data_IF_338049787809
#
_entry.id   IF_338049787809
#
_cell.length_a   1.000
_cell.length_b   1.000
_cell.length_c   1.000
_cell.angle_alpha   90.00
_cell.angle_beta   90.00
_cell.angle_gamma   90.00
#
_symmetry.space_group_name_H-M   'P 1'
#
loop_
_entity.id
_entity.type
_entity.pdbx_description
1 polymer ?
#
# COMPACT_ATOMS: atom_id res chain seq x y z
N UNK A 1 -6.41 -6.19 -10.60
CA UNK A 1 -5.75 -5.13 -11.91
C UNK A 1 -6.10 -3.50 -11.25
N UNK A 2 -7.26 -3.30 -11.20
CA UNK A 2 -7.81 -1.99 -10.40
C UNK A 2 -7.70 -1.39 -8.93
N UNK A 3 -7.37 -2.23 -8.56
CA UNK A 3 -7.12 -2.06 -6.34
C UNK A 3 -5.64 -1.80 -6.56
N UNK A 4 -3.86 -2.44 -7.86
CA UNK A 4 -3.46 -1.68 -7.72
C UNK A 4 -2.71 -0.65 -8.69
N UNK A 5 -3.22 -0.60 -9.64
CA UNK A 5 -3.53 0.65 -10.34
C UNK A 5 -3.52 1.88 -9.39
N UNK A 6 -4.85 1.88 -8.64
CA UNK A 6 -4.97 2.85 -7.58
C UNK A 6 -3.84 3.01 -6.40
N UNK A 7 -3.34 1.69 -6.17
CA UNK A 7 -2.53 2.26 -4.92
C UNK A 7 -1.20 2.35 -5.60
N UNK A 8 -0.75 1.97 -6.95
CA UNK A 8 0.59 3.00 -7.52
C UNK A 8 0.26 4.40 -7.71
N UNK A 9 -1.05 4.97 -8.06
CA UNK A 9 -1.54 6.17 -8.02
C UNK A 9 -1.27 6.94 -6.50
N UNK A 10 -1.56 6.25 -5.28
CA UNK A 10 -1.69 6.71 -4.11
C UNK A 10 -0.25 6.98 -3.51
N UNK A 11 1.15 5.95 -4.10
CA UNK A 11 2.13 6.55 -3.72
C UNK A 11 2.46 6.98 -4.67
N UNK A 12 2.09 7.46 -6.05
CA UNK A 12 2.90 8.31 -6.82
C UNK A 12 2.70 9.97 -6.18
N UNK A 13 1.60 10.17 -5.58
CA UNK A 13 0.79 11.14 -4.98
C UNK A 13 1.71 11.20 -3.60
N UNK A 14 2.13 10.57 -2.95
CA UNK A 14 3.21 10.19 -1.81
C UNK A 14 4.21 10.99 -2.25
N UNK A 15 4.66 10.49 -2.95
CA UNK A 15 6.19 10.81 -3.40
C UNK A 15 6.00 11.92 -3.98
N UNK A 16 5.12 12.86 -4.73
CA UNK A 16 5.02 14.01 -5.25
C UNK A 16 4.93 14.94 -4.25
N UNK A 17 4.47 14.49 -2.66
CA UNK A 17 3.97 15.28 -1.62
C UNK A 17 4.88 15.39 -0.88
N UNK A 18 5.62 14.70 -0.47
CA UNK A 18 7.12 14.22 0.45
C UNK A 18 7.61 15.01 -0.32
N UNK A 19 8.45 14.72 -1.66
CA UNK A 19 9.20 15.79 -2.27
C UNK A 19 9.01 17.34 -1.99
N UNK A 20 7.80 17.75 -2.51
CA UNK A 20 7.81 18.69 -2.51
C UNK A 20 7.36 19.79 -0.79
N UNK A 21 7.62 18.97 0.05
CA UNK A 21 7.24 19.22 1.24
C UNK A 21 9.14 19.45 2.04
N UNK A 22 9.71 18.28 1.37
CA UNK A 22 10.94 18.37 1.53
C UNK A 22 11.88 19.69 1.33
N UNK A 23 10.95 20.15 0.45
CA UNK A 23 11.68 21.29 -0.66
C UNK A 23 11.96 22.56 0.01
N UNK A 24 11.01 22.36 1.10
CA UNK A 24 10.22 23.76 2.22
C UNK A 24 11.58 23.98 3.25
N UNK A 25 11.56 24.99 3.48
CA UNK A 25 12.76 25.38 4.65
C UNK A 25 11.68 25.31 6.07
N UNK A 26 10.42 25.47 6.12
CA UNK A 26 9.58 25.77 7.54
C UNK A 26 7.98 25.21 7.17
N UNK A 27 7.22 25.30 7.91
CA UNK A 27 5.70 25.10 7.58
C UNK A 27 5.16 26.37 7.12
N UNK A 28 5.86 27.28 7.42
CA UNK A 28 4.85 28.85 6.70
C UNK A 28 5.27 28.98 5.21
N UNK A 29 6.43 28.17 4.93
CA UNK A 29 7.05 28.57 3.66
C UNK A 29 6.41 28.17 2.35
N UNK A 30 5.96 29.21 1.59
CA UNK A 30 4.77 29.16 0.78
C UNK A 30 5.99 29.51 -1.04
N UNK A 31 7.39 29.96 -1.23
CA UNK A 31 7.86 30.22 -2.12
C UNK A 31 7.05 29.42 -3.75
N UNK A 32 6.66 28.21 -3.12
CA UNK A 32 6.37 27.49 -4.34
C UNK A 32 4.24 27.53 -4.48
N UNK A 33 4.16 28.34 -4.22
CA UNK A 33 3.08 28.77 -4.07
C UNK A 33 1.66 27.57 -3.17
N UNK A 34 2.55 26.46 -2.67
CA UNK A 34 1.57 25.51 -2.45
C UNK A 34 2.46 25.58 -0.65
N UNK A 35 0.96 25.29 0.44
CA UNK A 35 1.28 25.67 1.95
C UNK A 35 1.61 24.22 2.33
N UNK A 36 2.59 24.00 3.12
CA UNK A 36 2.86 22.70 4.03
C UNK A 36 1.50 21.93 4.61
N UNK A 37 0.57 22.81 4.98
CA UNK A 37 -0.77 22.16 5.52
C UNK A 37 -1.90 21.54 4.23
N UNK A 38 -1.40 21.89 2.82
CA UNK A 38 -2.22 21.17 1.79
C UNK A 38 -1.22 20.01 1.33
N UNK A 39 -0.02 19.89 1.55
CA UNK A 39 0.51 18.93 1.36
C UNK A 39 0.03 17.72 2.65
N UNK A 40 0.37 17.85 3.61
CA UNK A 40 0.16 16.94 4.94
C UNK A 40 -1.41 16.83 4.51
N UNK A 41 -2.40 17.67 3.81
CA UNK A 41 -3.71 16.92 4.30
C UNK A 41 -3.42 15.78 2.77
N UNK A 42 -3.07 16.14 1.82
CA UNK A 42 -2.85 14.99 0.46
C UNK A 42 -2.04 13.90 1.21
N UNK A 43 -0.97 13.58 1.95
CA UNK A 43 -0.62 12.73 2.44
C UNK A 43 -1.11 12.17 3.54
N UNK A 44 -1.76 12.59 4.76
CA UNK A 44 -2.63 12.44 5.78
C UNK A 44 -3.74 11.54 4.50
N UNK A 45 -4.26 11.84 3.28
CA UNK A 45 -5.17 10.85 3.00
C UNK A 45 -4.69 10.01 2.19
N UNK A 46 -3.54 9.77 1.65
CA UNK A 46 -2.80 8.93 1.19
C UNK A 46 -2.31 7.35 1.96
N UNK A 47 -2.19 8.19 3.62
CA UNK A 47 -1.51 7.51 4.44
C UNK A 47 -2.97 6.84 4.95
N UNK A 48 -3.82 6.94 4.96
CA UNK A 48 -5.27 6.00 5.35
C UNK A 48 -5.66 4.89 4.14
N UNK A 49 -5.95 5.58 2.93
CA UNK A 49 -5.86 4.41 1.63
C UNK A 49 -4.96 3.59 1.85
N UNK A 50 -3.11 3.93 2.25
CA UNK A 50 -2.28 2.67 2.46
C UNK A 50 -2.67 1.71 4.02
N UNK A 51 -3.26 2.52 4.52
CA UNK A 51 -3.74 1.74 5.68
C UNK A 51 -4.94 0.88 5.56
N UNK A 52 -5.74 1.23 4.78
CA UNK A 52 -6.84 0.25 3.87
C UNK A 52 -6.75 -0.47 2.62
N UNK A 53 -5.17 -0.72 2.34
CA UNK A 53 -4.83 -1.47 1.80
C UNK A 53 -4.70 -2.95 2.26
N UNK A 54 -4.90 -2.80 3.87
CA UNK A 54 -4.78 -4.19 4.37
C UNK A 54 -5.90 -5.11 3.86
N UNK A 55 -6.67 -4.93 3.43
CA UNK A 55 -8.27 -5.21 3.13
C UNK A 55 -7.45 -6.70 2.21
N UNK A 56 -6.70 -5.83 0.85
CA UNK A 56 -6.08 -6.10 0.02
C UNK A 56 -5.44 -7.50 0.45
N UNK A 57 -4.41 -7.28 0.86
CA UNK A 57 -3.61 -8.36 1.12
C UNK A 57 -4.64 -9.26 2.58
N UNK A 58 -4.91 -9.35 2.90
CA UNK A 58 -5.97 -9.69 4.14
C UNK A 58 -6.53 -11.08 2.96
N UNK A 59 -7.29 -10.77 1.91
CA UNK A 59 -7.76 -11.57 1.23
C UNK A 59 -7.07 -12.21 0.45
N UNK A 60 -5.53 -12.01 -0.08
CA UNK A 60 -4.67 -12.55 -0.65
C UNK A 60 -4.25 -13.42 0.75
N UNK A 61 -4.05 -13.12 1.89
CA UNK A 61 -3.15 -14.18 2.90
C UNK A 61 -4.20 -15.16 3.08
N UNK A 62 -5.67 -15.21 3.57
CA UNK A 62 -6.65 -15.83 3.62
C UNK A 62 -7.67 -16.47 2.69
N UNK A 63 -7.77 -15.94 1.26
CA UNK A 63 -8.80 -16.77 0.72
C UNK A 63 -7.45 -16.79 -0.96
N UNK A 64 -6.57 -16.28 -1.51
CA UNK A 64 -6.01 -16.69 -2.25
C UNK A 64 -5.07 -17.74 -1.98
N UNK A 65 -3.83 -17.24 -1.37
CA UNK A 65 -3.40 -18.03 -1.43
C UNK A 65 -2.93 -19.46 -0.27
N UNK A 66 -4.11 -19.75 0.06
CA UNK A 66 -3.99 -21.15 0.97
C UNK A 66 -4.80 -22.14 -0.71
N UNK A 67 -5.13 -21.74 -1.33
CA UNK A 67 -5.72 -22.18 -2.55
C UNK A 67 -4.63 -22.51 -3.91
N UNK A 68 -3.28 -21.75 -3.97
CA UNK A 68 -2.69 -21.90 -4.54
C UNK A 68 -1.35 -22.61 -3.86
N UNK A 69 -1.17 -22.74 -2.94
CA UNK A 69 0.02 -23.63 -1.72
C UNK A 69 -0.53 -24.88 -1.78
N UNK A 70 -2.32 -25.08 -1.68
CA UNK A 70 -2.59 -26.10 -2.05
C UNK A 70 -2.48 -26.97 -3.42
N UNK A 71 -2.12 -26.02 -4.53
CA UNK A 71 -1.45 -26.23 -5.96
C UNK A 71 -0.11 -26.37 -6.06
N UNK A 72 0.76 -26.38 -4.50
CA UNK A 72 1.95 -26.55 -5.11
C UNK A 72 2.72 -25.18 -4.81
N UNK A 73 2.57 -23.98 -5.22
CA UNK A 73 3.11 -22.89 -5.26
C UNK A 73 3.19 -22.25 -3.48
N UNK A 74 4.17 -22.47 -2.36
CA UNK A 74 4.43 -22.34 -1.20
C UNK A 74 5.81 -21.24 -1.16
N UNK A 75 6.08 -21.88 -1.78
CA UNK A 75 7.59 -20.29 -1.77
C UNK A 75 7.46 -18.70 -2.08
N UNK A 76 6.86 -18.40 -2.63
CA UNK A 76 6.27 -17.06 -3.35
C UNK A 76 5.34 -16.57 -1.69
N UNK A 77 4.22 -17.21 -1.74
CA UNK A 77 3.23 -16.69 -0.70
C UNK A 77 4.24 -16.44 0.50
N UNK A 78 5.00 -17.69 0.98
CA UNK A 78 5.96 -17.00 2.34
C UNK A 78 6.55 -15.69 2.21
N UNK A 79 7.10 -15.11 1.01
CA UNK A 79 7.83 -14.27 0.82
C UNK A 79 6.48 -12.57 0.70
N UNK A 80 5.68 -13.33 0.18
CA UNK A 80 4.71 -12.01 0.18
C UNK A 80 4.01 -11.34 1.68
N UNK A 81 3.66 -12.40 2.56
CA UNK A 81 3.51 -12.61 3.91
C UNK A 81 4.52 -11.84 4.62
N UNK A 82 5.53 -11.84 4.37
CA UNK A 82 6.51 -11.66 5.25
C UNK A 82 7.05 -9.93 5.17
N UNK A 83 6.37 -9.39 3.31
CA UNK A 83 6.19 -8.24 3.12
C UNK A 83 5.48 -7.24 3.49
N UNK A 84 4.20 -8.22 4.09
CA UNK A 84 3.25 -7.76 4.30
C UNK A 84 3.00 -7.46 5.82
N UNK A 85 3.90 -8.34 6.32
CA UNK A 85 4.33 -7.84 8.08
C UNK A 85 5.01 -7.01 8.00
N UNK A 86 6.03 -6.62 7.24
CA UNK A 86 7.25 -5.42 7.40
C UNK A 86 6.58 -4.09 7.13
N UNK A 87 5.66 -4.48 5.85
CA UNK A 87 4.66 -2.55 5.34
C UNK A 87 3.51 -2.57 6.17
N UNK A 88 3.41 -3.37 6.66
CA UNK A 88 1.82 -3.17 7.48
C UNK A 88 2.19 -2.12 8.76
N UNK A 89 2.76 -2.19 9.57
CA UNK A 89 3.41 -1.35 10.45
C UNK A 89 4.02 0.06 10.24
N UNK A 90 4.60 -0.29 9.14
CA UNK A 90 5.08 1.19 8.41
C UNK A 90 3.68 2.18 7.84
N UNK A 91 2.90 1.49 7.26
CA UNK A 91 1.88 2.58 6.65
C UNK A 91 1.09 3.37 8.19
N UNK A 92 1.04 2.42 9.02
CA UNK A 92 0.46 2.71 10.30
C UNK A 92 1.60 3.98 10.73
N UNK A 93 2.86 3.41 11.08
CA UNK A 93 3.53 4.61 11.42
C UNK A 93 3.35 5.76 10.56
N UNK A 94 3.65 5.53 8.88
CA UNK A 94 3.33 7.03 8.34
C UNK A 94 2.18 7.78 8.70
N UNK A 95 0.65 7.09 8.82
CA UNK A 95 -0.54 7.63 8.94
C UNK A 95 -0.52 8.60 10.61
N UNK A 96 0.34 8.29 11.84
CA UNK A 96 0.57 8.18 12.73
C UNK A 96 1.59 9.64 13.08
N UNK A 97 2.86 9.29 12.37
CA UNK A 97 3.28 10.48 11.64
C UNK A 97 2.83 11.72 11.20
N UNK A 98 2.03 11.77 10.26
CA UNK A 98 1.29 12.78 9.54
C UNK A 98 0.24 13.50 10.55
N UNK A 99 -0.04 12.55 11.21
CA UNK A 99 -1.45 12.93 12.09
C UNK A 99 -0.92 14.07 13.35
N UNK A 100 0.80 13.72 13.69
CA UNK A 100 1.11 14.41 14.64
C UNK A 100 2.41 15.19 14.43
N UNK A 101 1.92 15.40 12.97
CA UNK A 101 3.32 16.41 12.19
C UNK A 101 3.75 18.10 12.76
N UNK A 102 3.05 18.39 13.47
CA UNK A 102 3.56 19.58 14.66
C UNK A 102 3.79 19.26 16.04
N UNK A 103 3.90 18.23 15.84
CA UNK A 103 4.50 18.22 17.66
C UNK A 103 5.63 17.96 17.69
N UNK A 104 6.64 17.98 16.56
CA UNK A 104 8.01 17.93 16.71
C UNK A 104 8.49 19.27 15.40
N UNK A 105 10.29 19.50 15.44
CA UNK A 105 10.50 20.44 14.40
C UNK A 105 10.53 20.13 13.20
N UNK A 106 10.35 20.94 12.44
CA UNK A 106 10.09 20.83 10.84
C UNK A 106 11.11 19.59 10.09
N UNK A 107 12.37 20.08 10.17
CA UNK A 107 13.38 19.44 9.89
C UNK A 107 13.33 17.65 10.39
N UNK A 108 13.03 17.60 11.84
CA UNK A 108 12.74 16.01 12.13
C UNK A 108 11.66 15.37 11.62
N UNK A 109 11.00 16.16 11.48
CA UNK A 109 9.48 15.56 10.62
C UNK A 109 9.65 15.22 9.05
N UNK A 110 10.23 16.01 8.53
CA UNK A 110 10.73 15.95 6.99
C UNK A 110 11.62 14.92 6.87
N UNK A 111 12.66 14.62 7.98
CA UNK A 111 13.23 13.47 7.49
C UNK A 111 12.92 12.26 8.26
N UNK A 112 11.78 12.07 9.34
CA UNK A 112 11.27 11.03 9.56
C UNK A 112 10.21 10.46 8.21
N UNK A 113 9.70 11.65 7.39
CA UNK A 113 8.43 11.11 6.74
C UNK A 113 9.22 10.98 5.66
N UNK A 114 10.38 11.32 4.56
CA UNK A 114 10.93 10.82 3.67
C UNK A 114 11.14 9.42 4.06
N UNK A 115 12.01 9.03 5.11
CA UNK A 115 12.56 7.74 5.25
C UNK A 115 11.19 6.87 4.94
N UNK A 116 10.30 6.70 5.93
CA UNK A 116 9.10 6.09 5.85
C UNK A 116 8.61 6.23 4.66
N UNK A 117 8.11 7.16 3.75
CA UNK A 117 7.72 7.30 2.44
C UNK A 117 8.47 6.77 1.22
N UNK A 118 9.55 7.17 1.32
CA UNK A 118 10.61 6.11 0.25
C UNK A 118 10.36 4.67 0.80
N UNK A 119 10.41 4.16 1.62
CA UNK A 119 10.70 2.23 2.11
C UNK A 119 9.59 2.22 1.63
N UNK A 120 7.80 2.78 2.19
CA UNK A 120 6.96 2.72 1.49
C UNK A 120 6.46 2.23 0.59
N UNK A 121 7.03 3.50 -0.38
CA UNK A 121 7.04 3.59 -1.86
C UNK A 121 7.95 2.49 -2.69
N UNK A 122 8.93 2.21 -2.58
CA UNK A 122 9.64 1.22 -2.77
C UNK A 122 8.95 -0.23 -2.79
N UNK A 123 8.91 -0.46 -1.63
CA UNK A 123 8.33 -1.69 -1.18
C UNK A 123 7.27 -2.67 -1.56
N UNK A 124 5.98 -1.58 -1.89
CA UNK A 124 4.75 -1.81 -2.12
C UNK A 124 4.74 -1.59 -3.63
N UNK A 125 5.49 -0.81 -4.05
CA UNK A 125 5.35 -1.06 -5.82
C UNK A 125 6.62 -2.23 -6.27
N UNK A 126 7.51 -2.89 -5.57
CA UNK A 126 8.33 -3.89 -5.87
C UNK A 126 7.62 -5.41 -5.35
N UNK A 127 6.54 -5.35 -4.27
CA UNK A 127 5.75 -6.37 -3.72
C UNK A 127 4.18 -6.39 -5.12
N UNK A 128 4.07 -5.35 -5.18
CA UNK A 128 2.60 -5.44 -6.72
C UNK A 128 3.17 -5.79 -8.26
N UNK A 129 4.55 -5.36 -8.41
CA UNK A 129 5.36 -6.16 -9.23
C UNK A 129 5.33 -7.24 -9.28
N UNK A 130 5.49 -8.02 -8.11
CA UNK A 130 5.78 -9.32 -7.79
C UNK A 130 4.26 -10.15 -8.06
N UNK A 131 3.60 -9.61 -7.58
CA UNK A 131 1.99 -9.77 -7.92
C UNK A 131 1.51 -9.93 -8.83
N UNK A 132 1.86 -9.29 -10.07
CA UNK A 132 1.25 -9.19 -11.01
C UNK A 132 1.90 -9.87 -12.37
N UNK A 133 3.23 -9.91 -12.04
CA UNK A 133 4.11 -10.64 -12.95
C UNK A 133 4.82 -12.17 -12.58
N UNK A 134 4.77 -12.68 -11.33
CA UNK A 134 4.71 -13.80 -11.35
C UNK A 134 3.90 -14.48 -9.97
N UNK A 135 3.35 -13.75 -9.24
CA UNK A 135 2.48 -14.79 -8.20
C UNK A 135 1.31 -15.02 -9.28
N UNK A 136 0.41 -14.24 -9.61
CA UNK A 136 -0.97 -14.40 -10.50
C UNK A 136 -0.91 -14.98 -11.92
N UNK A 137 0.41 -15.15 -12.69
CA UNK A 137 0.15 -15.65 -13.72
C UNK A 137 0.69 -17.04 -13.22
N UNK A 138 1.44 -17.06 -12.21
CA UNK A 138 1.36 -18.89 -12.04
C UNK A 138 0.57 -19.60 -11.19
N UNK A 139 0.23 -18.23 -9.94
CA UNK A 139 -1.47 -18.93 -9.76
C UNK A 139 -2.57 -19.41 -11.01
N UNK A 140 -2.65 -18.99 -11.79
CA UNK A 140 -3.48 -18.56 -13.30
C UNK A 140 -3.26 -20.19 -14.07
N UNK A 141 -2.01 -20.54 -14.32
CA UNK A 141 -1.37 -21.44 -14.76
C UNK A 141 -1.73 -22.71 -13.77
N UNK A 142 -1.46 -22.62 -12.19
CA UNK A 142 -1.46 -23.77 -11.85
C UNK A 142 -3.02 -23.97 -10.78
N UNK A 143 -4.10 -23.04 -11.29
CA UNK A 143 -5.78 -23.23 -10.67
C UNK A 143 -6.27 -23.64 -11.70
N UNK A 144 -6.95 -24.87 -11.99
CA UNK A 144 -7.13 -25.46 -13.24
C UNK A 144 -8.77 -25.19 -13.20
N UNK A 145 -9.35 -25.25 -11.96
CA UNK A 145 -11.05 -25.37 -12.13
C UNK A 145 -11.73 -23.98 -11.55
N UNK A 146 -12.96 -23.58 -12.23
CA UNK A 146 -13.43 -22.24 -12.04
C UNK A 146 -14.29 -22.22 -10.34
N UNK A 147 -14.43 -23.91 -9.84
CA UNK A 147 -15.15 -23.42 -8.59
C UNK A 147 -13.78 -22.98 -7.60
N UNK A 148 -12.87 -23.18 -8.28
CA UNK A 148 -11.53 -22.65 -6.77
C UNK A 148 -11.79 -21.54 -7.28
N UNK A 149 -12.04 -20.61 -8.25
CA UNK A 149 -11.70 -19.20 -8.25
C UNK A 149 -13.21 -18.80 -7.06
N UNK A 150 -14.15 -19.81 -7.86
CA UNK A 150 -15.49 -19.28 -7.02
C UNK A 150 -15.40 -19.10 -5.33
N UNK A 151 -14.40 -19.81 -4.85
CA UNK A 151 -13.93 -20.26 -3.69
C UNK A 151 -13.44 -19.09 -2.89
N UNK A 152 -12.14 -18.65 -3.78
CA UNK A 152 -11.33 -17.53 -3.26
C UNK A 152 -12.65 -16.62 -3.61
N UNK A 153 -13.25 -16.25 -4.68
CA UNK A 153 -14.17 -15.32 -4.06
C UNK A 153 -14.82 -14.99 -3.28
N UNK A 154 -16.14 -16.10 -2.95
CA UNK A 154 -16.84 -16.40 -1.68
C UNK A 154 -15.78 -15.84 -0.47
N UNK A 155 -14.83 -16.47 0.09
CA UNK A 155 -13.25 -15.85 0.89
C UNK A 155 -13.33 -14.60 1.04
N UNK A 156 -13.49 -14.05 -0.38
CA UNK A 156 -13.06 -12.62 -0.22
C UNK A 156 -13.98 -11.60 -0.15
N UNK A 157 -15.31 -12.15 -0.69
CA UNK A 157 -16.77 -11.49 -0.43
C UNK A 157 -17.06 -11.11 1.04
N UNK A 158 -16.30 -12.32 1.67
CA UNK A 158 -16.70 -12.69 3.46
C UNK A 158 -15.49 -10.99 4.43
N UNK A 159 -14.49 -11.29 3.83
CA UNK A 159 -13.34 -10.25 3.80
C UNK A 159 -13.55 -8.95 3.83
N UNK A 160 -14.49 -8.76 2.59
CA UNK A 160 -14.78 -7.20 1.71
C UNK A 160 -13.64 -6.86 1.18
N UNK A 161 -13.76 -5.51 0.81
CA UNK A 161 -12.93 -5.00 -0.35
C UNK A 161 -12.24 -3.81 0.55
N UNK A 162 -10.92 -2.83 -0.46
CA UNK A 162 -10.89 -1.48 -0.04
C UNK A 162 -12.02 -0.81 -0.61
N UNK A 163 -12.35 0.07 0.17
CA UNK A 163 -12.99 0.85 0.03
C UNK A 163 -13.45 1.98 -1.08
N UNK A 164 -11.95 1.87 -1.48
CA UNK A 164 -11.91 3.12 -3.13
C UNK A 164 -11.30 1.19 -4.48
N UNK A 165 -12.09 0.51 -3.72
CA UNK A 165 -11.99 -0.64 -5.06
C UNK A 165 -13.31 -0.41 -6.25
N UNK A 166 -13.05 -0.52 -7.20
CA UNK A 166 -14.40 0.07 -8.24
C UNK A 166 -15.64 -0.81 -7.87
N UNK A 167 -17.17 -0.32 -8.22
CA UNK A 167 -17.53 -1.37 -8.13
C UNK A 167 -17.44 -2.06 -9.58
N UNK A 168 -17.76 -3.20 -9.64
CA UNK A 168 -17.88 -4.59 -10.74
C UNK A 168 -18.79 -3.60 -11.99
#
# INVERSE_FOLDING_TARGET
MSEHDLILGFLSDLDKAVETLSAKSDWDDVDDGVRADSLLRIISSVAYHLVETEKHHQREEEAFFPEIEAAGITGPTRIMRLEHDDLRPRKKALKDLVANAKTQGFAEFVAQLRELADYISFNLRNHIFKENTILYPAAYDALPDEATWKRIKEKSDKIGYCYFTPEM
#
